data_IF_150371469509
#
_entry.id   IF_150371469509
#
_cell.length_a   1.000
_cell.length_b   1.000
_cell.length_c   1.000
_cell.angle_alpha   90.00
_cell.angle_beta   90.00
_cell.angle_gamma   90.00
#
_symmetry.space_group_name_H-M   'P 1'
#
loop_
_entity.id
_entity.type
_entity.pdbx_description
1 polymer ?
#
# COMPACT_ATOMS: atom_id res chain seq x y z
N UNK A 1 1.53 33.80 2.22
CA UNK A 1 1.57 32.41 1.74
C UNK A 1 1.80 31.20 3.29
N UNK A 2 0.30 31.08 3.36
CA UNK A 2 0.33 30.31 5.17
C UNK A 2 -0.89 29.62 4.97
N UNK A 3 -1.42 29.48 3.99
CA UNK A 3 -2.56 28.32 3.76
C UNK A 3 -2.06 27.08 2.67
N UNK A 4 -1.06 26.66 2.51
CA UNK A 4 -0.18 25.38 1.86
C UNK A 4 0.59 24.52 2.64
N UNK A 5 0.99 25.51 3.71
CA UNK A 5 2.45 24.83 4.36
C UNK A 5 1.90 24.72 5.65
N UNK A 6 1.08 25.30 6.30
CA UNK A 6 0.69 25.21 7.90
C UNK A 6 -0.78 24.69 7.99
N UNK A 7 -1.37 23.87 7.52
CA UNK A 7 -2.30 22.93 7.52
C UNK A 7 -1.86 21.23 8.08
N UNK A 8 -2.77 20.78 8.99
CA UNK A 8 -2.26 19.43 8.94
C UNK A 8 -3.46 18.85 7.52
N UNK A 9 -2.72 18.03 6.91
CA UNK A 9 -2.62 17.05 6.01
C UNK A 9 -2.73 17.83 4.68
N UNK A 10 -1.59 18.67 4.67
CA UNK A 10 -1.65 19.56 3.35
C UNK A 10 -1.84 18.33 1.99
N UNK A 11 -1.92 18.93 0.83
CA UNK A 11 -1.90 18.63 -0.26
C UNK A 11 -0.27 18.00 0.03
N UNK A 12 0.67 18.38 -0.18
CA UNK A 12 1.97 17.86 0.02
C UNK A 12 2.69 16.87 0.66
N UNK A 13 1.84 17.04 1.93
CA UNK A 13 2.04 15.97 2.98
C UNK A 13 1.19 14.71 2.64
N UNK A 14 0.15 14.79 1.84
CA UNK A 14 -0.25 13.84 1.83
C UNK A 14 0.38 12.93 0.53
N UNK A 15 0.80 13.87 -0.43
CA UNK A 15 1.80 13.00 -1.67
C UNK A 15 2.87 12.57 -1.13
N UNK A 16 3.29 13.19 -0.03
CA UNK A 16 4.66 12.41 0.62
C UNK A 16 4.27 10.95 0.92
N UNK A 17 3.58 11.29 2.08
CA UNK A 17 2.81 10.01 2.47
C UNK A 17 2.40 8.75 1.67
N UNK A 18 1.56 9.16 0.71
CA UNK A 18 1.55 8.02 -0.26
C UNK A 18 2.32 7.81 -1.19
N UNK A 19 3.21 8.51 -1.22
CA UNK A 19 4.97 7.84 -2.01
C UNK A 19 5.47 7.00 -1.15
N UNK A 20 6.17 7.60 0.14
CA UNK A 20 6.13 6.92 1.28
C UNK A 20 5.66 5.27 1.67
N UNK A 21 4.48 5.51 1.77
CA UNK A 21 3.39 4.44 1.95
C UNK A 21 4.15 3.30 0.70
N UNK A 22 3.37 3.58 -0.48
CA UNK A 22 3.58 3.10 -1.70
C UNK A 22 4.90 2.01 -1.53
N UNK A 23 6.65 3.02 -1.28
CA UNK A 23 7.52 2.31 -1.09
C UNK A 23 7.92 1.18 0.00
N UNK A 24 7.13 1.62 0.88
CA UNK A 24 7.26 0.27 1.97
C UNK A 24 6.43 -0.59 1.97
N UNK A 25 5.17 -0.38 1.40
CA UNK A 25 3.92 -1.42 0.85
C UNK A 25 4.84 -2.74 -0.19
N UNK A 26 5.90 -2.13 -0.90
CA UNK A 26 6.81 -2.59 -2.03
C UNK A 26 7.90 -3.73 -0.91
N UNK A 27 7.95 -2.55 -0.05
CA UNK A 27 9.23 -3.40 0.44
C UNK A 27 8.67 -4.55 1.90
N UNK A 28 7.48 -4.07 2.05
CA UNK A 28 6.54 -5.21 3.20
C UNK A 28 6.18 -6.23 2.33
N UNK A 29 6.71 -6.46 0.75
CA UNK A 29 6.37 -7.98 0.12
C UNK A 29 4.60 -7.77 -0.56
N UNK A 30 3.93 -6.49 -0.45
CA UNK A 30 2.80 -6.42 -0.75
C UNK A 30 2.79 -5.86 -2.36
N UNK A 31 1.82 -6.30 -3.23
CA UNK A 31 1.66 -6.12 -4.44
C UNK A 31 1.58 -4.64 -4.79
N UNK A 32 2.51 -3.61 -5.17
CA UNK A 32 2.35 -2.26 -5.46
C UNK A 32 1.07 -2.37 -6.32
N UNK A 33 0.55 -2.97 -7.04
CA UNK A 33 -0.19 -2.53 -7.82
C UNK A 33 -1.79 -2.85 -7.44
N UNK A 34 -2.23 -2.67 -6.15
CA UNK A 34 -3.31 -2.91 -4.89
C UNK A 34 -3.27 -1.16 -4.39
N UNK A 35 -2.78 -0.86 -4.80
CA UNK A 35 -2.69 0.89 -3.94
C UNK A 35 -3.58 1.47 -5.37
N UNK A 36 -3.60 1.08 -6.34
CA UNK A 36 -4.60 1.81 -7.15
C UNK A 36 -6.02 1.59 -7.21
N UNK A 37 -6.29 -0.19 -7.06
CA UNK A 37 -7.38 -0.71 -6.17
C UNK A 37 -7.88 0.08 -5.28
N UNK A 38 -7.29 0.08 -4.49
CA UNK A 38 -7.37 0.71 -2.90
C UNK A 38 -7.95 1.72 -3.10
N UNK A 39 -7.39 2.51 -3.94
CA UNK A 39 -7.79 3.83 -4.04
C UNK A 39 -8.94 4.40 -4.73
N UNK A 40 -9.37 3.35 -5.82
CA UNK A 40 -10.01 3.51 -6.38
C UNK A 40 -11.64 3.06 -5.80
N UNK A 41 -11.46 2.39 -4.74
CA UNK A 41 -12.39 1.73 -3.97
C UNK A 41 -12.89 2.88 -3.10
N UNK A 42 -11.87 3.63 -2.26
CA UNK A 42 -11.62 4.85 -1.41
C UNK A 42 -12.72 5.80 -2.08
N UNK A 43 -12.59 5.93 -3.66
CA UNK A 43 -12.70 7.17 -4.47
C UNK A 43 -14.40 7.25 -4.66
N UNK A 44 -14.99 6.10 -4.94
CA UNK A 44 -16.15 5.20 -4.85
C UNK A 44 -16.99 5.47 -3.38
N UNK A 45 -16.27 5.39 -2.45
CA UNK A 45 -16.90 5.24 -0.99
C UNK A 45 -17.49 6.74 -0.80
N UNK A 46 -16.29 7.79 -1.00
CA UNK A 46 -16.35 8.84 -1.17
C UNK A 46 -17.28 9.82 -1.80
N UNK A 47 -18.00 9.03 -3.01
CA UNK A 47 -18.79 9.71 -3.72
C UNK A 47 -20.30 8.98 -3.12
N UNK A 48 -20.63 8.05 -3.05
CA UNK A 48 -21.54 6.72 -2.69
C UNK A 48 -22.20 7.57 -1.19
N UNK A 49 -21.13 8.46 -0.53
CA UNK A 49 -22.02 8.46 1.12
C UNK A 49 -21.82 9.60 1.49
N UNK A 50 -23.58 9.65 2.30
CA UNK A 50 -23.36 10.80 3.06
C UNK A 50 -22.89 11.08 4.26
N UNK A 51 -22.72 12.27 4.86
CA UNK A 51 -21.07 12.62 5.54
C UNK A 51 -21.52 11.65 6.82
N UNK A 52 -22.33 11.11 7.44
CA UNK A 52 -22.23 9.98 8.44
C UNK A 52 -21.49 8.45 8.07
N UNK A 53 -21.77 8.23 6.70
CA UNK A 53 -20.92 6.78 5.97
C UNK A 53 -19.42 7.20 5.86
N UNK A 54 -18.78 8.11 5.57
CA UNK A 54 -17.42 8.78 5.41
C UNK A 54 -16.31 8.50 6.50
N UNK A 55 -15.47 6.80 6.33
CA UNK A 55 -14.89 6.65 7.09
C UNK A 55 -13.68 7.65 7.78
N UNK A 56 -13.44 8.04 9.09
CA UNK A 56 -13.09 8.75 9.53
C UNK A 56 -11.25 9.02 8.58
N UNK A 57 -10.67 8.20 8.35
CA UNK A 57 -9.75 8.25 7.37
C UNK A 57 -9.71 9.11 6.08
N UNK A 58 -11.07 9.28 5.54
CA UNK A 58 -11.11 9.93 4.49
C UNK A 58 -11.85 11.20 4.80
N UNK A 59 -11.93 11.60 6.01
CA UNK A 59 -12.24 12.54 6.58
C UNK A 59 -11.24 14.00 6.93
N UNK A 60 -10.13 13.15 7.10
CA UNK A 60 -9.12 13.90 7.42
C UNK A 60 -7.74 13.75 6.19
N UNK A 61 -7.82 13.09 5.44
CA UNK A 61 -7.70 12.55 4.47
C UNK A 61 -8.22 12.51 2.96
N UNK A 62 -8.50 13.45 2.25
CA UNK A 62 -9.78 13.13 1.03
C UNK A 62 -8.65 12.90 0.25
N UNK A 63 -10.12 11.46 -0.39
CA UNK A 63 -9.77 11.16 -1.46
C UNK A 63 -9.59 12.18 -3.11
N UNK A 64 -8.39 11.91 -3.65
CA UNK A 64 -8.87 12.65 -5.04
C UNK A 64 -8.40 11.86 -6.03
N UNK A 65 -8.98 11.88 -7.60
CA UNK A 65 -8.82 11.48 -8.58
C UNK A 65 -7.18 11.60 -8.69
N UNK A 66 -6.36 13.17 -8.22
CA UNK A 66 -4.77 13.25 -8.57
C UNK A 66 -3.90 11.77 -7.98
N UNK A 67 -4.70 11.25 -6.33
CA UNK A 67 -3.70 10.58 -5.64
C UNK A 67 -3.67 9.27 -6.75
N UNK A 68 -4.11 8.72 -7.41
CA UNK A 68 -4.60 7.24 -8.25
C UNK A 68 -3.33 8.19 -9.83
N UNK A 69 -3.35 9.17 -9.96
CA UNK A 69 -2.60 9.33 -11.28
C UNK A 69 -0.98 9.86 -10.64
N UNK A 70 -1.03 9.95 -9.45
CA UNK A 70 0.64 9.89 -8.64
C UNK A 70 0.83 8.05 -8.38
N UNK A 71 0.23 7.93 -7.48
CA UNK A 71 0.20 6.15 -7.94
C UNK A 71 0.46 5.20 -9.16
N UNK A 72 0.01 5.45 -10.11
CA UNK A 72 0.55 5.44 -11.31
C UNK A 72 1.70 5.43 -11.52
N UNK A 73 1.96 6.95 -12.10
CA UNK A 73 3.51 7.80 -11.77
C UNK A 73 4.36 7.53 -11.37
N UNK A 74 4.30 6.45 -10.35
CA UNK A 74 5.59 6.25 -9.43
C UNK A 74 5.49 4.82 -9.01
N UNK A 75 4.17 4.41 -9.82
CA UNK A 75 4.08 2.61 -9.87
C UNK A 75 5.73 1.69 -10.51
N UNK A 76 6.41 2.05 -11.61
CA UNK A 76 7.77 1.51 -12.16
C UNK A 76 8.94 1.22 -11.15
N UNK A 77 8.85 2.62 -10.01
CA UNK A 77 9.80 2.58 -9.01
C UNK A 77 8.93 1.85 -7.52
N UNK A 78 8.02 2.04 -7.31
CA UNK A 78 7.15 0.83 -6.52
C UNK A 78 7.35 -0.49 -6.67
N UNK A 79 7.21 -0.99 -8.21
CA UNK A 79 7.89 -2.61 -8.83
C UNK A 79 9.54 -2.70 -8.27
N UNK A 80 10.17 -1.74 -9.02
CA UNK A 80 11.53 -1.96 -9.13
C UNK A 80 12.05 -2.26 -7.63
N UNK A 81 11.54 -1.75 -6.56
CA UNK A 81 11.53 -1.55 -5.20
C UNK A 81 10.99 -2.98 -4.62
N UNK A 82 9.91 -3.34 -4.93
CA UNK A 82 9.42 -4.67 -4.89
C UNK A 82 10.17 -5.92 -5.05
N UNK A 83 10.64 -5.99 -6.24
CA UNK A 83 11.32 -6.94 -6.57
C UNK A 83 12.72 -6.82 -6.18
N UNK A 84 13.06 -5.93 -5.58
CA UNK A 84 14.67 -5.25 -5.38
C UNK A 84 14.61 -6.27 -3.75
N UNK A 85 13.80 -6.48 -3.01
CA UNK A 85 13.38 -6.95 -2.24
C UNK A 85 13.34 -8.26 -1.70
N UNK A 86 13.71 -8.18 -0.41
CA UNK A 86 13.57 -10.13 -0.06
C UNK A 86 12.63 -10.83 -0.40
N UNK A 87 11.37 -10.64 -0.85
CA UNK A 87 9.95 -10.95 -0.67
C UNK A 87 10.43 -12.56 -1.11
N UNK A 88 10.96 -12.34 -2.39
CA UNK A 88 11.37 -13.85 -2.90
C UNK A 88 11.46 -15.07 -2.20
N UNK A 89 12.84 -14.42 -1.20
CA UNK A 89 13.57 -14.94 -0.86
C UNK A 89 12.36 -15.87 0.57
N UNK A 90 11.98 -14.86 1.21
CA UNK A 90 10.67 -15.46 2.29
C UNK A 90 9.79 -16.28 1.99
N UNK A 91 9.29 -15.91 0.85
CA UNK A 91 7.90 -16.81 0.10
C UNK A 91 9.01 -17.66 -0.43
N UNK A 92 10.29 -18.32 -0.74
CA UNK A 92 11.17 -19.66 -0.72
C UNK A 92 10.74 -20.58 0.72
N UNK A 93 11.16 -19.93 1.65
CA UNK A 93 11.08 -20.40 2.86
C UNK A 93 9.36 -20.79 3.40
N UNK A 94 8.84 -19.90 3.21
CA UNK A 94 7.17 -20.28 3.59
C UNK A 94 7.23 -21.54 2.77
N UNK A 95 7.15 -21.82 0.96
CA UNK A 95 6.74 -22.55 0.62
C UNK A 95 7.48 -23.98 0.90
N UNK A 96 8.58 -23.64 1.15
CA UNK A 96 9.40 -25.05 1.62
C UNK A 96 8.94 -25.67 3.18
N UNK A 97 8.21 -24.41 4.26
CA UNK A 97 7.66 -25.12 5.12
C UNK A 97 6.34 -25.33 5.35
N UNK A 98 5.68 -24.97 4.14
CA UNK A 98 4.16 -25.86 3.90
C UNK A 98 4.28 -26.94 3.00
N UNK A 99 5.30 -27.22 2.41
CA UNK A 99 5.48 -28.68 1.92
C UNK A 99 5.76 -29.61 2.78
N UNK A 100 6.47 -29.03 3.57
CA UNK A 100 7.55 -29.65 4.87
C UNK A 100 6.09 -30.05 5.13
N UNK A 101 5.35 -29.77 6.01
CA UNK A 101 4.20 -29.82 6.67
C UNK A 101 3.09 -30.80 5.87
N UNK A 102 2.80 -30.36 4.55
CA UNK A 102 2.24 -31.13 3.94
C UNK A 102 2.70 -32.42 3.19
N UNK A 103 3.94 -32.73 3.08
CA UNK A 103 4.31 -33.73 3.36
C UNK A 103 4.93 -34.93 4.89
N UNK A 104 4.71 -34.54 5.71
CA UNK A 104 4.65 -34.67 6.76
C UNK A 104 5.41 -35.14 7.74
N UNK A 105 6.71 -34.80 7.02
CA UNK A 105 8.08 -35.11 7.70
C UNK A 105 8.65 -33.61 8.72
N UNK A 106 8.52 -33.52 9.79
CA UNK A 106 9.00 -32.71 10.49
C UNK A 106 9.97 -34.14 11.07
N UNK A 107 11.07 -34.15 9.93
CA UNK A 107 12.05 -34.71 10.49
C UNK A 107 12.64 -33.98 11.93
N UNK A 108 11.96 -33.35 13.51
CA UNK A 108 13.21 -33.31 14.15
C UNK A 108 14.15 -34.33 14.55
N UNK A 109 15.44 -34.31 14.14
CA UNK A 109 16.34 -35.33 14.52
C UNK A 109 17.26 -34.24 15.33
N UNK A 110 17.15 -34.43 16.30
CA UNK A 110 18.30 -33.44 17.78
C UNK A 110 19.70 -34.68 17.69
#
# INVERSE_FOLDING_TARGET
MDIVFNRPMGRLQESEADYIGLMLMAEACYDPREAVAFWRRMDMAAKRGHAEEVPELLSTHPSTEHRIEKHKEWMPKAIEKWEASDCKGTAGFANMFRRALDRGSIIVQF
#
